data_IF_961401721036
#
_entry.id   IF_961401721036
#
_cell.length_a   1.000
_cell.length_b   1.000
_cell.length_c   1.000
_cell.angle_alpha   90.00
_cell.angle_beta   90.00
_cell.angle_gamma   90.00
#
_symmetry.space_group_name_H-M   'P 1'
#
loop_
_entity.id
_entity.type
_entity.pdbx_description
1 polymer ?
#
# COMPACT_ATOMS: atom_id res chain seq x y z
N UNK A 1 -26.37 -24.38 48.92
CA UNK A 1 -25.04 -24.69 49.84
C UNK A 1 -23.50 -23.43 49.41
N UNK A 2 -23.57 -23.28 50.33
CA UNK A 2 -21.83 -22.20 50.34
C UNK A 2 -21.43 -21.55 49.12
N UNK A 3 -21.96 -20.17 49.66
CA UNK A 3 -20.74 -18.83 48.77
C UNK A 3 -19.37 -19.08 49.64
N UNK A 4 -18.36 -18.42 49.01
CA UNK A 4 -16.87 -17.91 50.06
C UNK A 4 -16.72 -17.26 48.61
N UNK A 5 -16.38 -15.73 48.34
CA UNK A 5 -15.58 -15.23 49.57
C UNK A 5 -14.42 -15.52 49.31
N UNK A 6 -13.37 -14.28 48.82
CA UNK A 6 -12.01 -13.99 49.06
C UNK A 6 -12.35 -12.96 48.17
N UNK A 7 -12.47 -11.07 48.52
CA UNK A 7 -11.86 -10.56 49.54
C UNK A 7 -10.36 -10.31 49.62
N UNK A 8 -9.46 -9.73 48.66
CA UNK A 8 -8.32 -9.48 49.38
C UNK A 8 -8.68 -7.47 48.80
N UNK A 9 -9.15 -6.81 49.73
CA UNK A 9 -8.85 -5.06 49.27
C UNK A 9 -7.53 -5.30 49.30
N UNK A 10 -6.77 -4.40 48.73
CA UNK A 10 -5.58 -3.78 49.22
C UNK A 10 -5.34 -2.61 47.94
N UNK A 11 -5.96 -1.46 48.55
CA UNK A 11 -5.46 -0.42 48.81
C UNK A 11 -4.82 0.40 47.32
N UNK A 12 -5.49 1.69 47.32
CA UNK A 12 -4.97 2.93 46.53
C UNK A 12 -3.71 3.46 47.30
N UNK A 13 -2.57 3.57 46.05
CA UNK A 13 -1.88 4.47 46.57
C UNK A 13 -1.16 5.59 45.28
N UNK A 14 -2.37 6.19 45.64
CA UNK A 14 -2.00 7.60 44.78
C UNK A 14 -0.66 8.06 44.43
N UNK A 15 -0.34 7.87 43.83
CA UNK A 15 1.09 9.11 43.40
C UNK A 15 0.77 10.25 42.41
N UNK A 16 0.48 11.09 42.79
CA UNK A 16 0.48 12.43 42.27
C UNK A 16 2.03 13.10 41.80
N UNK A 17 2.74 12.89 40.96
CA UNK A 17 3.59 14.12 40.35
C UNK A 17 3.98 13.49 39.18
N UNK A 18 4.40 13.87 38.05
CA UNK A 18 3.40 15.23 37.10
C UNK A 18 3.55 15.41 36.16
N UNK A 19 2.94 16.12 34.92
CA UNK A 19 2.89 16.69 33.99
C UNK A 19 3.93 17.83 34.04
N UNK A 20 5.20 17.76 33.25
CA UNK A 20 5.85 18.81 32.97
C UNK A 20 5.64 19.16 32.00
N UNK A 21 5.04 20.48 31.51
CA UNK A 21 5.26 21.16 30.65
C UNK A 21 6.55 22.37 30.50
N UNK A 22 7.10 22.20 29.00
CA UNK A 22 7.77 22.84 28.75
C UNK A 22 8.75 24.13 29.69
N UNK A 23 10.05 24.44 29.66
CA UNK A 23 10.77 25.21 30.12
C UNK A 23 12.08 25.75 29.35
N UNK A 24 12.59 26.76 29.86
CA UNK A 24 13.14 27.79 28.09
C UNK A 24 14.39 27.53 28.26
N UNK A 25 15.23 27.34 26.86
CA UNK A 25 16.57 28.15 26.49
C UNK A 25 17.94 28.17 27.49
N UNK A 26 18.32 27.10 26.63
CA UNK A 26 20.12 26.80 27.14
C UNK A 26 20.95 26.97 25.67
N UNK A 27 22.06 27.09 25.43
CA UNK A 27 22.66 27.77 24.24
C UNK A 27 22.93 26.82 23.14
N UNK A 28 23.05 27.39 22.04
CA UNK A 28 23.84 26.62 20.90
C UNK A 28 24.96 26.60 21.28
N UNK A 29 25.54 24.91 20.94
CA UNK A 29 26.57 25.12 20.59
C UNK A 29 26.52 24.35 19.56
N UNK A 30 26.89 24.87 18.33
CA UNK A 30 27.37 24.20 17.25
C UNK A 30 28.66 23.45 17.23
N UNK A 31 28.43 22.50 16.59
CA UNK A 31 29.74 21.86 16.05
C UNK A 31 28.97 20.78 14.91
N UNK A 32 29.44 20.84 13.60
CA UNK A 32 29.33 20.80 12.35
C UNK A 32 30.24 19.72 12.36
N UNK A 33 29.59 18.51 12.14
CA UNK A 33 30.26 17.37 11.39
C UNK A 33 29.38 16.66 10.44
N UNK A 34 29.23 17.48 9.19
CA UNK A 34 28.17 17.69 8.27
C UNK A 34 28.82 16.40 7.46
N UNK A 35 28.09 14.74 7.73
CA UNK A 35 28.42 13.98 6.57
C UNK A 35 26.88 14.34 6.00
N UNK A 36 26.95 15.38 5.30
CA UNK A 36 25.93 15.73 4.11
C UNK A 36 26.47 14.82 2.78
N UNK A 37 26.23 13.44 2.87
CA UNK A 37 25.75 12.85 1.44
C UNK A 37 24.72 13.63 0.96
N UNK A 38 25.12 14.67 0.13
CA UNK A 38 24.85 15.30 -0.94
C UNK A 38 24.85 14.56 -1.95
N UNK A 39 23.67 14.32 -2.09
CA UNK A 39 22.84 13.62 -3.33
C UNK A 39 22.96 14.37 -4.23
N UNK A 40 23.63 14.51 -5.20
CA UNK A 40 24.05 15.46 -6.24
C UNK A 40 22.75 15.45 -7.23
N UNK A 41 21.74 16.40 -6.77
CA UNK A 41 20.71 16.59 -7.96
C UNK A 41 21.03 17.57 -8.93
N UNK A 42 21.38 16.45 -9.71
CA UNK A 42 21.23 17.08 -11.42
C UNK A 42 19.57 18.18 -11.44
N UNK A 43 20.61 19.71 -11.85
CA UNK A 43 19.20 20.40 -12.19
C UNK A 43 18.42 19.48 -12.75
N UNK A 44 17.19 19.48 -13.41
CA UNK A 44 16.29 19.24 -14.72
C UNK A 44 16.01 20.97 -15.07
N UNK A 45 16.66 21.56 -16.09
CA UNK A 45 16.48 22.65 -16.73
C UNK A 45 14.93 23.33 -16.86
N UNK A 46 14.51 24.39 -16.25
CA UNK A 46 13.21 24.18 -16.83
C UNK A 46 13.20 25.19 -18.33
N UNK A 47 12.27 24.10 -19.27
CA UNK A 47 12.37 24.64 -20.42
C UNK A 47 10.94 25.24 -20.83
N UNK A 48 10.73 26.83 -20.34
CA UNK A 48 9.61 27.01 -20.25
C UNK A 48 9.73 27.81 -22.12
N UNK A 49 9.36 27.23 -23.41
CA UNK A 49 8.48 27.93 -24.35
C UNK A 49 8.93 29.03 -25.58
N UNK A 50 8.50 28.98 -26.35
CA UNK A 50 7.98 28.54 -27.84
C UNK A 50 8.46 29.08 -28.92
N UNK A 51 8.36 27.99 -29.89
CA UNK A 51 8.92 28.61 -31.13
C UNK A 51 8.08 28.05 -32.34
N UNK A 52 6.71 28.43 -32.69
CA UNK A 52 5.89 28.24 -34.11
C UNK A 52 7.06 28.34 -34.82
N UNK A 53 6.61 28.01 -36.53
CA UNK A 53 7.24 27.40 -37.59
C UNK A 53 7.60 28.75 -38.46
N UNK A 54 8.31 27.95 -39.36
CA UNK A 54 8.15 28.49 -40.81
C UNK A 54 8.00 27.33 -41.52
N UNK A 55 7.18 27.53 -42.51
CA UNK A 55 6.49 26.45 -43.28
C UNK A 55 7.64 26.45 -44.91
N UNK A 56 7.19 25.04 -45.27
CA UNK A 56 7.42 24.42 -46.65
C UNK A 56 8.84 24.48 -47.50
N UNK A 57 9.53 24.10 -48.23
CA UNK A 57 8.84 22.69 -48.90
C UNK A 57 9.30 21.35 -49.24
N UNK A 58 8.75 20.29 -49.65
CA UNK A 58 8.63 19.01 -50.63
C UNK A 58 10.22 18.75 -51.28
N UNK A 59 10.61 17.63 -50.95
CA UNK A 59 9.84 16.41 -51.92
C UNK A 59 10.06 15.01 -51.07
N UNK A 60 8.58 14.01 -51.27
CA UNK A 60 8.75 13.14 -50.43
C UNK A 60 8.85 11.91 -51.84
N UNK A 61 9.34 10.71 -51.98
CA UNK A 61 9.20 9.75 -52.33
C UNK A 61 7.84 8.94 -51.60
N UNK A 62 6.84 9.21 -52.84
CA UNK A 62 5.95 8.11 -52.22
C UNK A 62 5.90 6.51 -51.72
N UNK A 63 6.04 5.99 -50.50
CA UNK A 63 5.42 4.76 -49.91
C UNK A 63 4.40 4.20 -50.48
N UNK A 64 3.94 3.36 -50.97
CA UNK A 64 2.66 2.64 -51.34
C UNK A 64 2.15 2.42 -50.28
N UNK A 65 0.98 2.24 -50.16
CA UNK A 65 0.17 1.98 -48.91
C UNK A 65 0.19 0.59 -48.48
N UNK A 66 1.35 -0.13 -47.75
CA UNK A 66 1.36 -1.11 -47.41
C UNK A 66 0.15 -1.67 -46.62
N UNK A 67 -0.73 -2.80 -47.20
CA UNK A 67 -2.23 -2.79 -46.60
C UNK A 67 -2.31 -3.81 -45.54
N UNK A 68 -2.43 -3.63 -44.05
CA UNK A 68 -2.35 -4.45 -43.06
C UNK A 68 -2.69 -5.78 -43.57
N UNK A 69 -1.88 -6.88 -43.76
CA UNK A 69 -2.40 -8.42 -43.59
C UNK A 69 -3.17 -8.77 -43.01
N UNK A 70 -4.36 -9.05 -42.89
CA UNK A 70 -5.53 -9.29 -42.23
C UNK A 70 -5.08 -11.15 -41.98
N UNK A 71 -4.39 -10.74 -40.43
CA UNK A 71 -3.68 -11.95 -39.78
C UNK A 71 -5.22 -12.34 -39.32
N UNK A 72 -5.34 -13.67 -39.41
CA UNK A 72 -6.65 -14.26 -39.22
C UNK A 72 -6.62 -14.63 -37.55
N UNK A 73 -6.66 -14.02 -37.13
CA UNK A 73 -6.90 -14.20 -35.46
C UNK A 73 -7.66 -15.76 -35.65
N UNK A 74 -7.69 -15.80 -34.46
CA UNK A 74 -8.40 -17.15 -34.03
C UNK A 74 -9.73 -17.00 -33.39
N UNK A 75 -10.89 -17.13 -34.43
CA UNK A 75 -11.87 -17.11 -33.40
C UNK A 75 -12.47 -17.50 -32.37
N UNK A 76 -12.47 -17.30 -31.02
CA UNK A 76 -12.72 -18.08 -29.85
C UNK A 76 -14.58 -17.68 -29.80
N UNK A 77 -14.74 -19.38 -29.40
CA UNK A 77 -16.17 -19.20 -29.61
C UNK A 77 -17.06 -18.72 -28.28
N UNK A 78 -17.29 -17.48 -28.54
CA UNK A 78 -18.31 -16.41 -26.95
C UNK A 78 -18.80 -17.74 -26.26
N UNK A 79 -18.29 -17.78 -25.26
CA UNK A 79 -19.11 -18.37 -23.97
C UNK A 79 -20.35 -17.67 -23.56
N UNK A 80 -21.45 -18.40 -23.17
CA UNK A 80 -22.38 -17.44 -22.30
C UNK A 80 -22.19 -16.31 -21.55
N UNK A 81 -23.11 -15.21 -22.08
CA UNK A 81 -22.49 -13.52 -21.55
C UNK A 81 -22.82 -13.86 -20.12
N UNK A 82 -22.15 -14.03 -19.03
CA UNK A 82 -22.55 -13.59 -17.77
C UNK A 82 -22.12 -12.79 -17.68
N UNK A 83 -23.29 -11.61 -17.22
CA UNK A 83 -23.03 -10.43 -16.96
C UNK A 83 -22.09 -10.33 -15.29
N UNK A 84 -21.16 -9.38 -15.31
CA UNK A 84 -20.15 -8.86 -14.31
C UNK A 84 -21.03 -9.06 -13.10
N UNK A 85 -20.91 -9.65 -12.00
CA UNK A 85 -21.72 -9.65 -10.54
C UNK A 85 -20.47 -8.96 -10.01
N UNK A 86 -20.92 -7.77 -9.67
CA UNK A 86 -20.31 -7.07 -8.16
C UNK A 86 -20.28 -7.66 -7.11
N UNK A 87 -19.32 -8.07 -6.30
CA UNK A 87 -18.91 -8.54 -4.99
C UNK A 87 -18.84 -7.69 -4.33
N UNK A 88 -20.06 -7.57 -3.01
CA UNK A 88 -19.72 -6.29 -2.26
C UNK A 88 -17.99 -6.65 -1.25
N UNK A 89 -17.45 -5.36 -1.70
CA UNK A 89 -16.36 -4.80 -0.92
C UNK A 89 -16.67 -3.61 0.01
N UNK A 90 -16.65 -3.45 1.18
CA UNK A 90 -16.97 -2.20 1.96
C UNK A 90 -16.21 -1.39 1.26
N UNK A 91 -16.59 -0.15 0.85
CA UNK A 91 -15.44 0.64 0.49
C UNK A 91 -14.34 1.95 1.40
N UNK A 92 -14.58 1.63 2.84
CA UNK A 92 -14.77 2.22 3.45
C UNK A 92 -12.79 1.87 4.03
N UNK A 93 -12.07 2.70 4.23
CA UNK A 93 -10.08 2.65 4.28
C UNK A 93 -10.34 1.75 5.58
N UNK A 94 -9.06 0.53 5.30
CA UNK A 94 -8.79 0.29 6.82
C UNK A 94 -8.98 0.54 7.93
N UNK A 95 -8.11 1.76 7.56
CA UNK A 95 -6.97 2.88 8.67
C UNK A 95 -8.44 3.49 9.31
N UNK A 96 -9.55 3.69 8.86
CA UNK A 96 -10.44 4.35 9.38
C UNK A 96 -11.33 3.58 9.93
N UNK A 97 -11.70 2.53 9.56
CA UNK A 97 -12.18 1.41 10.31
C UNK A 97 -11.43 0.40 11.46
N UNK A 98 -10.43 0.17 11.84
CA UNK A 98 -9.66 -0.30 12.68
C UNK A 98 -8.54 0.53 12.83
N UNK A 99 -8.64 1.68 12.96
CA UNK A 99 -7.16 2.65 13.45
C UNK A 99 -5.80 2.42 12.33
N UNK A 100 -5.05 3.57 12.92
CA UNK A 100 -3.83 3.42 12.26
C UNK A 100 -2.68 2.11 12.13
N UNK A 101 -2.72 2.19 13.91
CA UNK A 101 -1.88 1.49 14.52
C UNK A 101 -2.35 -0.17 14.41
N UNK A 102 -3.66 -0.51 13.92
CA UNK A 102 -4.25 -1.98 14.08
C UNK A 102 -3.78 -2.61 12.45
N UNK A 103 -4.20 -1.45 11.12
CA UNK A 103 -4.11 -1.27 10.30
C UNK A 103 -3.08 -2.00 9.68
N UNK A 104 -2.11 -1.10 10.10
CA UNK A 104 -0.63 -0.80 9.53
C UNK A 104 0.14 -2.83 9.99
N UNK A 105 -0.60 -3.29 10.77
CA UNK A 105 -0.23 -4.87 11.38
C UNK A 105 -0.59 -5.81 10.60
N UNK A 106 -1.79 -5.61 10.12
CA UNK A 106 -3.26 -6.42 9.20
C UNK A 106 -1.91 -5.88 7.50
N UNK A 107 -1.72 -4.86 7.51
CA UNK A 107 -1.25 -4.83 6.33
C UNK A 107 0.30 -5.37 6.08
N UNK A 108 1.16 -5.28 7.17
CA UNK A 108 2.69 -6.07 7.53
C UNK A 108 2.20 -7.62 7.13
N UNK A 109 0.81 -8.38 7.85
CA UNK A 109 0.54 -9.82 8.10
C UNK A 109 -0.02 -9.92 6.50
N UNK A 110 -0.47 -8.84 5.85
CA UNK A 110 -0.94 -9.38 4.43
C UNK A 110 0.72 -9.58 3.48
N UNK A 111 1.52 -8.50 3.59
CA UNK A 111 2.57 -8.56 2.71
C UNK A 111 3.56 -9.95 3.08
N UNK A 112 3.62 -10.44 4.03
CA UNK A 112 4.04 -11.92 4.53
C UNK A 112 3.68 -12.88 3.93
N UNK A 113 2.53 -12.67 3.86
CA UNK A 113 1.61 -14.19 3.29
C UNK A 113 1.21 -13.98 1.58
N UNK A 114 1.50 -12.82 1.12
CA UNK A 114 1.26 -12.75 -0.61
C UNK A 114 2.26 -13.15 -1.20
N UNK A 115 2.00 -14.09 -2.19
CA UNK A 115 2.86 -14.72 -3.10
C UNK A 115 3.06 -13.38 -4.22
N UNK A 116 1.61 -12.76 -4.36
CA UNK A 116 1.83 -11.53 -5.69
C UNK A 116 2.83 -10.54 -5.75
N UNK A 117 3.37 -9.78 -6.76
CA UNK A 117 4.37 -8.91 -6.82
C UNK A 117 4.21 -7.76 -6.64
N UNK A 118 2.51 -7.57 -6.25
CA UNK A 118 1.85 -6.56 -6.44
C UNK A 118 0.21 -6.57 -5.61
N UNK A 119 0.62 -7.19 -4.25
CA UNK A 119 -0.69 -7.82 -3.54
C UNK A 119 -1.44 -6.54 -3.47
N UNK A 120 -2.97 -6.58 -2.68
CA UNK A 120 -3.90 -5.30 -2.38
C UNK A 120 -4.02 -4.93 -1.01
N UNK A 121 -2.49 -5.43 -0.40
CA UNK A 121 -1.49 -5.14 0.79
C UNK A 121 -1.75 -3.21 0.94
N UNK A 122 -2.64 -2.69 1.32
CA UNK A 122 -2.59 -0.79 1.51
C UNK A 122 -3.77 -0.37 2.38
N UNK A 123 -3.21 -0.23 3.56
CA UNK A 123 -4.70 0.37 4.41
C UNK A 123 -5.67 1.51 4.15
N UNK A 124 -5.25 1.91 2.43
CA UNK A 124 -6.65 3.05 1.82
C UNK A 124 -7.06 1.66 1.29
N UNK A 125 -7.15 0.45 1.45
CA UNK A 125 -8.17 -0.50 0.80
C UNK A 125 -9.09 -1.20 2.29
N UNK A 126 -10.00 -1.89 1.93
CA UNK A 126 -10.89 -2.45 2.79
C UNK A 126 -10.39 -3.09 3.67
N UNK A 127 -10.50 -3.45 4.72
CA UNK A 127 -10.35 -4.16 5.71
C UNK A 127 -10.33 -5.79 5.58
N UNK A 128 -11.70 -6.15 4.90
CA UNK A 128 -12.16 -7.19 4.24
C UNK A 128 -11.58 -7.46 2.98
N UNK A 129 -11.14 -6.98 1.93
CA UNK A 129 -10.12 -7.30 1.14
C UNK A 129 -8.85 -7.44 1.47
N UNK A 130 -7.78 -6.98 2.22
CA UNK A 130 -6.98 -7.58 2.84
C UNK A 130 -6.96 -8.84 3.94
N UNK A 131 -8.20 -9.14 4.64
CA UNK A 131 -8.11 -9.88 5.10
C UNK A 131 -8.37 -11.19 3.85
N UNK A 132 -9.33 -10.91 3.03
CA UNK A 132 -9.17 -12.11 1.81
C UNK A 132 -8.06 -12.04 1.15
N UNK A 133 -7.61 -11.64 0.86
CA UNK A 133 -5.87 -11.98 0.29
C UNK A 133 -5.10 -12.83 1.54
N UNK A 134 -4.93 -12.33 3.09
CA UNK A 134 -4.25 -13.55 3.44
C UNK A 134 -5.20 -14.72 3.70
N UNK A 135 -6.18 -14.88 3.75
CA UNK A 135 -6.73 -16.06 3.80
C UNK A 135 -6.56 -16.56 2.78
N UNK A 136 -6.91 -16.20 1.55
CA UNK A 136 -6.68 -16.97 -0.20
C UNK A 136 -4.94 -17.21 0.30
N UNK A 137 -3.87 -16.09 0.53
CA UNK A 137 -2.79 -16.56 0.09
C UNK A 137 -2.20 -17.92 1.30
N UNK A 138 -2.94 -18.00 2.39
CA UNK A 138 -2.84 -18.94 3.65
C UNK A 138 -2.99 -20.36 3.25
N UNK A 139 -4.41 -20.06 2.76
CA UNK A 139 -4.65 -21.28 1.79
C UNK A 139 -3.79 -22.07 0.47
N UNK A 140 -3.73 -21.10 0.04
CA UNK A 140 -2.45 -21.47 -0.90
C UNK A 140 -0.96 -22.28 -0.50
N UNK A 141 -0.82 -21.68 0.15
CA UNK A 141 0.44 -21.98 1.20
C UNK A 141 0.41 -23.04 1.79
N UNK A 142 -0.83 -23.36 2.73
CA UNK A 142 -1.21 -24.88 3.24
C UNK A 142 -0.89 -26.00 2.48
N UNK A 143 -1.95 -25.74 1.46
CA UNK A 143 -1.58 -26.65 -0.24
C UNK A 143 -0.19 -27.26 -0.61
N UNK A 144 0.70 -26.26 -0.52
CA UNK A 144 1.77 -26.28 -0.76
C UNK A 144 2.80 -26.86 -0.12
N UNK A 145 2.37 -27.15 1.45
CA UNK A 145 3.41 -27.39 2.33
C UNK A 145 4.16 -26.73 3.17
N UNK A 146 4.36 -25.54 2.76
CA UNK A 146 5.01 -24.32 3.98
C UNK A 146 4.71 -22.83 4.31
N UNK A 147 3.13 -22.83 4.82
CA UNK A 147 3.05 -21.84 5.09
C UNK A 147 3.54 -21.11 6.08
N UNK A 148 4.06 -19.56 5.58
CA UNK A 148 4.51 -18.69 6.29
C UNK A 148 4.54 -18.42 7.84
N UNK A 149 4.97 -18.17 9.03
CA UNK A 149 4.70 -18.12 10.21
C UNK A 149 3.43 -16.98 10.59
N UNK A 150 3.01 -15.96 10.00
CA UNK A 150 2.22 -14.82 9.17
C UNK A 150 0.84 -15.55 9.05
N UNK A 151 0.79 -16.44 8.68
CA UNK A 151 -1.00 -17.48 8.42
C UNK A 151 -1.29 -17.51 9.53
N UNK A 152 -0.33 -17.84 10.66
CA UNK A 152 -1.28 -18.24 12.09
C UNK A 152 -1.70 -17.37 12.52
N UNK A 153 -3.40 -17.39 13.28
CA UNK A 153 -3.95 -16.19 13.83
C UNK A 153 -3.46 -15.59 15.08
#
# INVERSE_FOLDING_TARGET
MRRSQWLSLAACAVLMAGCQPSGPGGPASNESASNTDVIDAVPLQPETAPVAPPAAKADAPAKEPIKPAEETQATIPEGPDLAPQPVPVSEVPCRESIGAAASARLVERCIQVSPATRPPCNAANPCDLLQGEIDRSCKLWERDGDPPAACKP
#
